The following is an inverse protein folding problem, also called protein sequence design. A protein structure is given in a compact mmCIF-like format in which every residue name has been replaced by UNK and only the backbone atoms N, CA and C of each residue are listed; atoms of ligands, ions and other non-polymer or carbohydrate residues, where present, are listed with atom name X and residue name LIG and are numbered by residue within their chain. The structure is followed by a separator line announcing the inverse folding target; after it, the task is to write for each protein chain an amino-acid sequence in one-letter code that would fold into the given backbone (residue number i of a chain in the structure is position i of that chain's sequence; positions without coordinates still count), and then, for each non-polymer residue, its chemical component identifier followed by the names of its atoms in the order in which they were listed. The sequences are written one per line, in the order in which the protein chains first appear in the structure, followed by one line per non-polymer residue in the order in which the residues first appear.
data_IF_556657199211
#
_entry.id   IF_556657199211
#
_cell.length_a   1.000
_cell.length_b   1.000
_cell.length_c   1.000
_cell.angle_alpha   90.00
_cell.angle_beta   90.00
_cell.angle_gamma   90.00
#
_symmetry.space_group_name_H-M   'P 1'
#
loop_
_entity.id
_entity.type
_entity.pdbx_description
1 polymer ?
#
# COMPACT_ATOMS: atom_id res chain seq x y z
N UNK A 1 -12.30 -15.68 -9.64
CA UNK A 1 -10.57 -15.42 -9.50
C UNK A 1 -10.27 -15.48 -7.31
N UNK A 2 -9.38 -16.24 -6.47
CA UNK A 2 -9.27 -16.13 -5.06
C UNK A 2 -8.24 -14.66 -5.29
N UNK A 3 -9.15 -13.61 -4.33
CA UNK A 3 -8.37 -12.66 -4.09
C UNK A 3 -7.60 -12.65 -2.79
N UNK A 4 -6.08 -12.55 -2.93
CA UNK A 4 -4.93 -12.46 -2.04
C UNK A 4 -4.77 -11.37 -1.95
N UNK A 5 -4.99 -11.09 -0.42
CA UNK A 5 -4.32 -9.56 0.29
C UNK A 5 -2.90 -10.29 1.44
N UNK A 6 -2.06 -9.59 1.25
CA UNK A 6 -1.07 -9.55 2.25
C UNK A 6 -0.78 -8.18 2.95
N UNK A 7 -1.08 -8.24 3.96
CA UNK A 7 -0.86 -6.68 4.66
C UNK A 7 0.59 -6.92 5.38
N UNK A 8 1.50 -5.77 5.29
CA UNK A 8 2.82 -6.04 6.16
C UNK A 8 2.68 -4.95 8.01
N UNK A 9 2.96 -5.15 8.56
CA UNK A 9 2.49 -4.85 9.78
C UNK A 9 1.26 -4.95 10.41
N UNK A 10 0.72 -3.84 11.43
CA UNK A 10 -0.32 -4.82 12.82
C UNK A 10 -1.58 -3.42 11.94
N UNK A 11 -2.38 -4.28 11.10
CA UNK A 11 -3.36 -3.66 9.73
C UNK A 11 -4.67 -4.49 11.02
N UNK A 12 -5.49 -3.27 10.63
CA UNK A 12 -6.86 -3.91 11.35
C UNK A 12 -7.85 -3.48 9.83
N UNK A 13 -8.04 -4.94 9.27
CA UNK A 13 -8.80 -5.53 8.43
C UNK A 13 -10.62 -4.98 8.20
N UNK A 14 -11.10 -4.16 7.75
CA UNK A 14 -12.46 -3.95 7.59
C UNK A 14 -13.15 -4.24 5.80
N UNK A 15 -13.64 -5.12 5.87
CA UNK A 15 -14.61 -5.65 4.88
C UNK A 15 -16.01 -4.93 4.47
N UNK A 16 -15.96 -4.19 3.59
CA UNK A 16 -17.39 -3.59 2.84
C UNK A 16 -17.68 -4.81 1.74
N UNK A 17 -19.31 -4.62 1.82
CA UNK A 17 -19.42 -5.48 0.71
C UNK A 17 -20.21 -4.03 -0.46
N UNK A 18 -19.80 -3.98 -1.56
CA UNK A 18 -20.61 -3.77 -2.53
C UNK A 18 -21.19 -4.12 -3.15
N UNK A 19 -22.99 -3.53 -3.67
CA UNK A 19 -23.43 -4.02 -4.14
C UNK A 19 -23.46 -4.21 -6.17
N UNK A 20 -23.28 -5.17 -6.61
CA UNK A 20 -22.90 -5.62 -8.14
C UNK A 20 -23.58 -4.13 -8.97
N UNK A 21 -24.52 -3.55 -8.76
CA UNK A 21 -24.76 -2.12 -9.95
C UNK A 21 -23.35 -1.14 -9.31
N UNK A 22 -23.26 -0.99 -7.79
CA UNK A 22 -22.42 -0.09 -7.95
C UNK A 22 -20.98 -0.18 -7.75
N UNK A 23 -20.59 -1.43 -8.03
CA UNK A 23 -19.70 -2.26 -7.86
C UNK A 23 -19.23 -1.89 -9.47
N UNK A 24 -20.06 -1.51 -10.91
CA UNK A 24 -19.21 -1.58 -12.39
C UNK A 24 -18.60 0.41 -12.00
N UNK A 25 -19.46 0.69 -10.76
CA UNK A 25 -18.85 2.36 -10.75
C UNK A 25 -17.43 2.47 -10.82
N UNK A 26 -16.34 1.37 -9.87
CA UNK A 26 -15.25 1.40 -9.32
C UNK A 26 -14.49 0.41 -10.96
N UNK A 27 -14.74 -0.05 -11.82
CA UNK A 27 -14.52 -0.63 -12.87
C UNK A 27 -13.58 -2.09 -12.54
N UNK A 28 -13.63 -2.71 -13.48
CA UNK A 28 -13.32 -4.33 -13.34
C UNK A 28 -11.66 -4.60 -12.84
N UNK A 29 -10.59 -3.68 -12.65
CA UNK A 29 -9.49 -3.71 -12.09
C UNK A 29 -9.27 -3.62 -10.45
N UNK A 30 -8.53 -4.47 -9.75
CA UNK A 30 -8.06 -4.10 -8.69
C UNK A 30 -7.14 -3.07 -8.59
N UNK A 31 -7.45 -2.22 -7.41
CA UNK A 31 -6.28 -1.52 -6.86
C UNK A 31 -6.53 -0.60 -5.68
N UNK A 32 -5.46 -0.34 -5.22
CA UNK A 32 -5.44 0.59 -4.04
C UNK A 32 -5.96 1.75 -3.73
N UNK A 33 -6.25 2.66 -2.57
CA UNK A 33 -6.80 3.94 -2.81
C UNK A 33 -6.24 4.42 -1.28
N UNK A 34 -5.68 5.63 -0.59
CA UNK A 34 -5.80 6.24 0.30
C UNK A 34 -7.20 6.56 0.94
N UNK A 35 -7.30 6.66 1.95
CA UNK A 35 -8.39 7.27 2.37
C UNK A 35 -8.41 8.67 2.46
N UNK A 36 -9.18 9.17 2.13
CA UNK A 36 -8.99 10.80 2.25
C UNK A 36 -9.70 11.33 3.16
N UNK A 37 -9.51 12.51 3.83
CA UNK A 37 -10.67 12.58 5.08
C UNK A 37 -11.96 13.07 4.88
N UNK A 38 -11.76 13.30 3.63
CA UNK A 38 -13.98 13.24 2.82
C UNK A 38 -14.34 11.68 3.63
N UNK A 39 -13.44 10.91 2.64
CA UNK A 39 -13.71 9.60 2.21
C UNK A 39 -13.68 8.81 3.95
N UNK A 40 -12.77 9.24 4.84
CA UNK A 40 -13.26 8.61 5.88
C UNK A 40 -14.74 9.46 6.79
N UNK A 41 -14.72 10.42 6.68
CA UNK A 41 -16.05 10.61 7.48
C UNK A 41 -17.47 10.32 6.78
N UNK A 42 -17.43 10.16 5.14
CA UNK A 42 -18.30 9.86 4.51
C UNK A 42 -18.37 7.70 5.12
N UNK A 43 -17.41 7.09 5.35
CA UNK A 43 -17.23 6.27 5.97
C UNK A 43 -18.18 5.72 7.12
N UNK A 44 -17.76 6.88 8.36
CA UNK A 44 -18.51 6.73 9.45
C UNK A 44 -19.79 7.03 9.35
N UNK A 45 -19.99 8.06 8.53
CA UNK A 45 -21.67 8.49 8.36
C UNK A 45 -22.25 7.26 7.74
N UNK A 46 -22.37 6.81 7.02
CA UNK A 46 -22.59 5.33 6.24
C UNK A 46 -22.77 4.43 7.28
N UNK A 47 -21.91 4.21 8.25
CA UNK A 47 -21.65 3.15 8.94
C UNK A 47 -22.59 3.23 10.18
N UNK A 48 -23.05 4.34 10.96
CA UNK A 48 -23.89 4.98 11.63
C UNK A 48 -25.82 4.69 11.25
N UNK A 49 -25.84 5.35 9.55
CA UNK A 49 -27.32 4.66 8.92
C UNK A 49 -27.58 3.21 9.67
N UNK A 50 -26.67 2.60 8.73
CA UNK A 50 -26.82 0.51 8.77
C UNK A 50 -27.00 0.00 10.47
N UNK A 51 -26.72 0.87 11.21
CA UNK A 51 -27.54 0.52 12.79
C UNK A 51 -28.97 0.47 12.96
N UNK A 52 -29.54 1.79 12.16
CA UNK A 52 -31.00 2.29 12.42
C UNK A 52 -31.79 2.08 11.04
N UNK A 53 -32.17 1.23 10.14
CA UNK A 53 -32.59 1.21 8.77
C UNK A 53 -34.43 1.09 8.99
N UNK A 54 -34.65 2.30 9.96
CA UNK A 54 -36.07 2.23 9.75
C UNK A 54 -36.38 2.83 8.10
N UNK A 55 -36.12 1.87 7.18
CA UNK A 55 -36.45 1.49 5.47
C UNK A 55 -37.56 2.61 5.22
N UNK A 56 -38.66 2.47 5.89
CA UNK A 56 -39.99 3.50 6.10
C UNK A 56 -39.41 5.05 5.53
N UNK A 57 -38.44 5.91 6.29
CA UNK A 57 -37.96 6.79 6.13
C UNK A 57 -37.48 6.90 4.80
N UNK A 58 -37.82 7.99 3.50
CA UNK A 58 -37.50 8.25 2.62
C UNK A 58 -36.52 9.09 2.83
N UNK A 59 -36.39 9.77 3.94
CA UNK A 59 -35.36 10.96 3.80
C UNK A 59 -34.57 10.02 4.42
N UNK A 60 -34.31 9.33 4.78
CA UNK A 60 -32.90 8.11 5.36
C UNK A 60 -32.48 7.58 4.16
N UNK A 61 -33.15 6.99 3.07
CA UNK A 61 -32.84 5.84 1.76
C UNK A 61 -32.31 7.28 0.83
N UNK A 62 -32.50 8.42 0.64
CA UNK A 62 -32.21 9.78 0.04
C UNK A 62 -30.31 9.60 0.08
N UNK A 63 -30.67 10.37 2.12
CA UNK A 63 -28.89 10.39 2.42
C UNK A 63 -28.37 9.05 2.17
N UNK A 64 -28.54 7.88 2.41
CA UNK A 64 -27.99 6.43 1.95
C UNK A 64 -27.28 6.37 0.90
N UNK A 65 -28.05 6.57 -0.63
CA UNK A 65 -28.11 6.91 -1.63
C UNK A 65 -27.27 8.30 -2.18
N UNK A 66 -27.33 8.77 -1.23
CA UNK A 66 -25.91 10.29 -1.67
C UNK A 66 -24.60 9.64 -0.77
N UNK A 67 -24.57 9.14 0.23
CA UNK A 67 -23.27 9.02 0.96
C UNK A 67 -22.81 7.60 0.11
N UNK A 68 -23.39 6.85 -0.41
CA UNK A 68 -23.13 5.50 -1.10
C UNK A 68 -22.21 6.26 -2.48
N UNK A 69 -22.82 7.35 -3.14
CA UNK A 69 -22.64 7.43 -4.78
C UNK A 69 -21.22 8.73 -4.61
N UNK A 70 -21.09 9.64 -3.57
CA UNK A 70 -19.88 10.10 -3.00
C UNK A 70 -18.71 8.94 -2.58
N UNK A 71 -19.13 7.87 -1.63
CA UNK A 71 -18.00 7.55 -1.15
C UNK A 71 -17.81 6.66 -2.50
N UNK A 72 -18.17 6.07 -3.38
CA UNK A 72 -17.57 5.23 -4.82
C UNK A 72 -16.78 6.59 -5.38
N UNK A 73 -17.71 8.12 -5.76
CA UNK A 73 -16.74 8.46 -6.58
C UNK A 73 -15.29 8.81 -5.54
N UNK A 74 -15.17 9.09 -4.63
CA UNK A 74 -13.94 9.39 -3.39
C UNK A 74 -12.77 8.59 -3.56
N UNK A 75 -13.73 6.97 -3.63
CA UNK A 75 -12.31 6.17 -3.75
C UNK A 75 -11.90 5.98 -5.22
N UNK A 76 -12.70 6.63 -5.98
CA UNK A 76 -12.61 6.37 -7.34
C UNK A 76 -11.55 7.63 -8.10
N UNK A 77 -12.01 8.75 -6.91
CA UNK A 77 -11.11 9.70 -7.55
C UNK A 77 -9.46 9.81 -5.78
N UNK A 78 -9.58 8.87 -5.09
CA UNK A 78 -8.80 8.94 -4.34
C UNK A 78 -7.13 9.10 -4.65
N UNK A 79 -6.43 9.74 -4.22
CA UNK A 79 -4.93 10.16 -4.37
C UNK A 79 -4.34 8.81 -4.83
N UNK A 80 -3.01 9.36 -5.86
CA UNK A 80 -2.00 8.07 -6.10
C UNK A 80 -1.43 7.96 -4.67
N UNK A 81 -1.27 8.13 -3.79
CA UNK A 81 -0.24 7.48 -2.65
C UNK A 81 -0.70 6.13 -2.46
N UNK A 82 -0.47 5.53 -3.43
CA UNK A 82 -0.76 3.89 -3.07
C UNK A 82 0.90 3.35 -2.64
N UNK A 83 0.84 3.18 -0.86
CA UNK A 83 1.93 2.33 -1.18
C UNK A 83 1.76 0.91 -1.25
N UNK A 84 1.37 0.66 -2.71
CA UNK A 84 1.47 -0.52 -2.90
C UNK A 84 2.92 -1.51 -3.34
N UNK A 85 3.24 -2.55 -3.27
CA UNK A 85 4.29 -3.37 -3.43
C UNK A 85 4.49 -4.25 -5.22
N UNK A 86 4.29 -4.00 -6.16
CA UNK A 86 4.54 -4.87 -7.58
C UNK A 86 4.82 -6.47 -7.29
N UNK A 87 4.20 -7.44 -7.03
CA UNK A 87 4.40 -8.53 -6.54
C UNK A 87 4.46 -9.48 -7.95
N UNK A 88 5.71 -9.90 -7.96
CA UNK A 88 6.02 -11.11 -9.08
C UNK A 88 5.00 -12.05 -9.53
N UNK A 89 4.81 -13.18 -10.49
CA UNK A 89 3.89 -13.91 -10.64
C UNK A 89 4.94 -14.93 -10.67
N UNK A 90 6.08 -15.43 -10.87
CA UNK A 90 7.21 -16.25 -10.97
C UNK A 90 7.53 -16.65 -10.04
N UNK A 91 7.57 -18.31 -9.13
CA UNK A 91 7.56 -18.79 -8.37
C UNK A 91 8.53 -18.42 -7.44
N UNK A 92 10.12 -18.41 -7.86
CA UNK A 92 11.47 -18.01 -7.78
C UNK A 92 11.76 -16.67 -7.40
N UNK A 93 10.96 -15.98 -7.92
CA UNK A 93 10.83 -14.53 -7.93
C UNK A 93 10.05 -13.87 -6.53
N UNK A 94 8.82 -15.04 -6.23
CA UNK A 94 7.92 -14.41 -5.00
C UNK A 94 8.78 -15.04 -3.89
N UNK A 95 9.75 -16.19 -4.05
CA UNK A 95 10.40 -16.50 -2.73
C UNK A 95 11.45 -15.49 -2.58
N UNK A 96 12.25 -15.10 -3.66
CA UNK A 96 13.08 -13.89 -3.27
C UNK A 96 12.52 -12.62 -3.01
N UNK A 97 11.68 -12.04 -3.29
CA UNK A 97 11.07 -11.29 -2.69
C UNK A 97 10.24 -11.39 -1.23
N UNK A 98 9.91 -12.37 -0.81
CA UNK A 98 9.57 -12.69 0.47
C UNK A 98 10.37 -12.84 1.55
N UNK A 99 12.24 -13.25 0.86
CA UNK A 99 13.17 -13.31 1.61
C UNK A 99 13.60 -11.29 2.04
N UNK A 100 13.52 -10.42 0.77
CA UNK A 100 13.73 -9.46 0.88
C UNK A 100 12.83 -8.63 1.86
N UNK A 101 11.72 -8.89 2.09
CA UNK A 101 10.97 -8.37 3.26
C UNK A 101 11.15 -8.72 4.02
N UNK A 102 11.89 -10.15 4.37
CA UNK A 102 11.86 -10.26 6.21
C UNK A 102 12.80 -9.95 6.80
N UNK A 103 13.96 -9.92 5.39
CA UNK A 103 15.31 -9.25 5.89
C UNK A 103 15.61 -7.57 7.17
N UNK A 104 16.17 -7.71 7.77
CA UNK A 104 16.67 -6.79 8.72
C UNK A 104 17.84 -6.21 8.17
N UNK A 105 18.24 -4.94 7.78
CA UNK A 105 19.42 -4.49 8.19
C UNK A 105 20.05 -4.34 6.38
N UNK A 106 20.82 -4.49 6.22
CA UNK A 106 21.63 -4.35 5.12
C UNK A 106 21.08 -5.33 3.95
N UNK A 107 20.39 -5.09 2.99
CA UNK A 107 20.35 -6.77 1.67
C UNK A 107 21.03 -7.23 1.23
N UNK A 108 20.61 -8.76 1.08
CA UNK A 108 21.85 -8.96 -0.14
C UNK A 108 22.30 -8.44 -1.13
N UNK A 109 23.40 -8.55 -1.68
CA UNK A 109 24.13 -8.43 -3.06
C UNK A 109 23.21 -8.64 -4.31
N UNK A 110 23.16 -8.33 -5.09
CA UNK A 110 22.69 -8.92 -6.38
C UNK A 110 22.77 -10.09 -6.79
N UNK A 111 24.31 -10.30 -6.91
CA UNK A 111 25.42 -11.64 -6.93
C UNK A 111 24.11 -12.53 -6.49
N UNK A 112 24.46 -12.68 -5.08
CA UNK A 112 23.87 -13.25 -4.05
C UNK A 112 22.47 -13.80 -4.38
N UNK A 113 21.87 -12.71 -5.13
CA UNK A 113 20.41 -12.62 -4.88
C UNK A 113 20.12 -13.38 -6.62
N UNK A 114 20.70 -13.02 -7.50
CA UNK A 114 21.08 -13.84 -8.69
C UNK A 114 21.93 -15.31 -8.95
N UNK A 115 22.15 -15.75 -7.84
CA UNK A 115 22.76 -17.21 -8.20
C UNK A 115 21.90 -17.84 -7.01
N UNK A 116 21.18 -18.05 -6.30
CA UNK A 116 19.95 -18.28 -5.54
C UNK A 116 18.63 -18.54 -6.54
N UNK A 117 18.31 -18.02 -7.45
CA UNK A 117 17.63 -18.33 -8.78
C UNK A 117 17.97 -18.71 -10.21
N UNK A 118 19.77 -19.14 -9.92
CA UNK A 118 20.62 -19.67 -10.92
C UNK A 118 20.33 -18.97 -12.25
N UNK A 119 20.43 -17.42 -11.71
CA UNK A 119 20.32 -16.70 -13.07
C UNK A 119 21.37 -15.96 -13.20
N UNK A 120 22.17 -15.44 -14.42
CA UNK A 120 23.09 -13.89 -14.28
C UNK A 120 21.96 -12.60 -14.04
N UNK A 121 22.97 -11.42 -13.39
CA UNK A 121 22.31 -10.48 -12.22
C UNK A 121 21.45 -9.75 -13.74
N UNK A 122 21.86 -9.76 -14.94
CA UNK A 122 21.54 -8.75 -16.22
C UNK A 122 20.16 -9.74 -16.59
N UNK A 123 19.74 -11.21 -16.25
CA UNK A 123 18.52 -12.23 -16.35
C UNK A 123 17.53 -11.49 -15.21
N UNK A 124 18.40 -11.41 -13.91
CA UNK A 124 17.36 -11.10 -12.73
C UNK A 124 16.67 -9.54 -13.00
N UNK A 125 17.72 -8.45 -13.27
CA UNK A 125 17.06 -7.31 -13.50
C UNK A 125 15.89 -7.22 -13.98
N UNK A 126 15.96 -8.13 -15.24
CA UNK A 126 14.93 -8.28 -16.37
C UNK A 126 13.96 -8.90 -16.14
N UNK A 127 13.91 -9.90 -15.05
CA UNK A 127 13.10 -10.50 -14.69
C UNK A 127 12.12 -9.37 -13.13
N UNK A 128 12.98 -8.52 -12.87
CA UNK A 128 12.24 -7.72 -12.25
C UNK A 128 11.11 -6.52 -12.67
N UNK A 129 11.61 -6.37 -14.00
CA UNK A 129 10.99 -5.25 -14.88
C UNK A 129 10.22 -5.82 -15.35
N UNK A 130 9.74 -6.98 -15.67
CA UNK A 130 8.76 -8.20 -16.73
C UNK A 130 8.04 -8.47 -15.65
N UNK A 131 8.32 -8.55 -14.44
CA UNK A 131 7.18 -9.58 -13.37
C UNK A 131 6.44 -8.21 -12.65
N UNK A 132 7.05 -7.21 -12.37
CA UNK A 132 6.98 -6.36 -11.39
C UNK A 132 6.24 -4.84 -12.19
N UNK A 133 7.02 -4.32 -13.41
CA UNK A 133 7.07 -3.32 -13.58
C UNK A 133 7.70 -2.32 -13.35
N UNK A 134 8.83 -2.76 -12.30
CA UNK A 134 9.74 -1.80 -11.72
C UNK A 134 11.12 -2.83 -11.89
N UNK A 135 12.12 -1.34 -11.60
CA UNK A 135 13.56 -2.31 -11.45
C UNK A 135 14.07 -2.48 -10.22
N UNK A 136 14.96 -3.18 -10.24
CA UNK A 136 15.26 -3.68 -8.70
C UNK A 136 15.30 -2.82 -7.54
N UNK A 137 15.78 -1.85 -8.21
CA UNK A 137 16.60 -0.91 -7.49
C UNK A 137 14.85 -0.13 -7.24
N UNK A 138 14.22 0.36 -7.91
CA UNK A 138 12.81 0.86 -7.73
C UNK A 138 12.00 -0.17 -6.70
N UNK A 139 12.12 -1.53 -6.72
CA UNK A 139 11.14 -2.30 -6.29
C UNK A 139 11.76 -2.52 -4.81
N UNK A 140 13.18 -2.23 -4.59
CA UNK A 140 13.36 -1.90 -3.23
C UNK A 140 13.08 -0.83 -2.54
N UNK A 141 13.41 0.17 -3.07
CA UNK A 141 12.90 1.50 -2.55
C UNK A 141 11.07 1.65 -1.93
N UNK A 142 10.30 0.95 -2.80
CA UNK A 142 9.31 0.84 -2.76
C UNK A 142 9.02 -0.07 -1.68
N UNK A 143 9.67 -0.76 -1.56
CA UNK A 143 9.15 -2.07 -0.34
C UNK A 143 9.86 -1.27 0.96
N UNK A 144 10.92 -0.07 0.68
CA UNK A 144 11.68 0.36 1.93
C UNK A 144 10.55 1.71 2.35
N UNK A 145 9.99 2.28 1.67
CA UNK A 145 9.22 3.02 2.24
C UNK A 145 7.64 2.31 2.36
N UNK A 146 6.82 1.26 2.35
CA UNK A 146 5.96 0.45 3.17
C UNK A 146 6.48 0.22 4.39
N UNK A 147 7.65 -0.63 3.96
CA UNK A 147 7.93 -0.70 5.57
C UNK A 147 8.40 0.63 6.55
N UNK A 148 9.26 1.65 6.30
CA UNK A 148 9.06 3.14 6.80
C UNK A 148 8.20 3.18 7.08
N UNK A 149 6.83 3.44 6.60
CA UNK A 149 5.06 3.59 6.69
C UNK A 149 4.57 2.93 7.79
N UNK A 150 4.87 1.62 8.02
CA UNK A 150 4.54 0.82 9.06
C UNK A 150 5.13 1.18 10.47
N UNK A 151 6.18 1.75 9.96
CA UNK A 151 7.70 1.52 11.08
C UNK A 151 6.97 3.49 12.13
N UNK A 152 6.86 3.72 11.15
CA UNK A 152 6.50 5.31 11.57
C UNK A 152 5.02 5.40 12.37
N UNK A 153 4.18 4.54 11.83
CA UNK A 153 3.11 4.40 12.42
C UNK A 153 2.69 3.38 13.38
N UNK A 154 4.31 2.90 14.26
CA UNK A 154 4.70 2.22 15.34
C UNK A 154 5.10 2.91 16.02
N UNK A 155 5.61 4.61 15.79
CA UNK A 155 6.27 5.31 17.05
C UNK A 155 7.64 5.20 16.61
N UNK A 156 8.76 4.37 15.57
CA UNK A 156 9.87 4.11 15.64
C UNK A 156 10.37 5.81 14.88
N UNK A 157 11.59 6.42 15.57
CA UNK A 157 12.13 7.51 15.34
C UNK A 157 13.21 7.13 14.04
N UNK A 158 12.93 8.05 13.31
CA UNK A 158 13.16 8.30 11.55
C UNK A 158 14.92 7.23 11.66
N UNK A 159 15.73 7.89 12.98
CA UNK A 159 17.00 7.31 12.88
C UNK A 159 17.02 5.80 13.04
N UNK A 160 16.30 5.08 14.34
CA UNK A 160 15.70 3.77 13.95
C UNK A 160 15.36 3.13 12.53
N UNK A 161 14.63 3.44 11.95
CA UNK A 161 14.02 2.90 10.59
C UNK A 161 14.82 2.60 9.91
N UNK A 162 15.71 4.18 9.41
CA UNK A 162 17.19 4.09 8.20
C UNK A 162 17.92 2.71 8.91
N UNK A 163 18.35 2.54 10.45
CA UNK A 163 19.40 1.60 10.43
C UNK A 163 18.52 0.71 10.30
N UNK A 164 17.24 -0.32 10.82
CA UNK A 164 16.94 -1.01 9.95
C UNK A 164 16.49 -1.19 8.86
N UNK A 165 16.28 -0.64 7.60
CA UNK A 165 16.69 -0.32 6.23
C UNK A 165 17.99 -0.32 6.15
N UNK A 166 18.61 -0.70 6.40
CA UNK A 166 20.15 -0.96 5.92
C UNK A 166 20.68 0.95 5.74
N UNK A 167 20.14 2.41 5.62
CA UNK A 167 20.64 2.87 5.62
C UNK A 167 22.25 4.06 6.65
N UNK A 168 23.17 4.17 5.80
CA UNK A 168 24.23 4.80 6.38
C UNK A 168 23.89 5.92 7.34
N UNK A 169 22.63 6.39 6.82
CA UNK A 169 22.40 7.98 7.66
C UNK A 169 20.98 7.69 7.64
N UNK A 170 20.32 8.65 8.64
CA UNK A 170 18.82 9.17 8.48
C UNK A 170 18.35 10.45 7.15
N UNK A 171 19.36 10.55 6.94
CA UNK A 171 19.40 11.81 6.16
C UNK A 171 19.49 11.14 4.62
N UNK A 172 19.95 10.09 4.38
CA UNK A 172 20.36 9.65 3.19
C UNK A 172 18.88 8.35 2.57
N UNK A 173 18.38 8.43 3.97
CA UNK A 173 16.81 7.49 4.07
C UNK A 173 15.96 8.41 3.59
N UNK A 174 15.95 10.16 4.45
CA UNK A 174 15.02 10.72 4.56
C UNK A 174 14.90 11.37 2.99
N UNK A 175 16.10 11.44 2.40
CA UNK A 175 16.20 11.37 0.95
C UNK A 175 15.50 10.87 0.01
N UNK A 176 15.97 9.66 0.11
CA UNK A 176 15.08 8.41 -0.34
C UNK A 176 13.71 8.31 -0.32
N UNK A 177 12.80 8.63 0.79
CA UNK A 177 11.62 8.65 1.32
C UNK A 177 11.03 9.39 0.60
N UNK A 178 11.82 11.45 0.47
CA UNK A 178 10.81 12.41 0.11
C UNK A 178 11.23 12.18 -1.40
N UNK A 179 12.00 11.83 -2.09
CA UNK A 179 11.90 11.34 -3.50
C UNK A 179 10.71 10.58 -3.63
N UNK A 180 10.39 9.47 -2.92
CA UNK A 180 9.13 8.66 -3.02
C UNK A 180 7.95 8.67 -3.12
N UNK A 181 7.97 9.58 -1.75
CA UNK A 181 6.61 10.05 -1.52
C UNK A 181 6.23 11.31 -1.37
N UNK A 182 7.31 12.52 -1.86
CA UNK A 182 7.00 13.92 -1.68
C UNK A 182 7.19 14.38 -0.49
N UNK A 183 6.93 13.64 0.75
CA UNK A 183 7.04 14.09 2.43
C UNK A 183 8.31 13.76 2.93
N UNK A 184 8.85 14.36 4.03
CA UNK A 184 9.82 13.46 4.62
C UNK A 184 9.44 12.89 5.61
N UNK A 185 9.75 12.06 6.17
CA UNK A 185 9.40 10.56 7.08
C UNK A 185 8.71 11.62 8.37
N UNK A 186 9.28 12.68 8.89
CA UNK A 186 8.30 13.43 10.05
C UNK A 186 6.79 13.69 9.05
N UNK A 187 7.00 14.31 8.35
CA UNK A 187 5.54 14.95 7.58
C UNK A 187 5.01 14.21 7.52
N UNK A 188 5.14 12.54 6.38
CA UNK A 188 4.43 11.57 6.23
C UNK A 188 3.83 11.21 7.72
N UNK A 189 4.34 11.04 8.50
CA UNK A 189 3.77 10.57 10.26
C UNK A 189 2.92 11.21 10.57
N UNK A 190 2.67 12.93 10.41
CA UNK A 190 1.85 13.66 10.96
C UNK A 190 0.40 13.60 10.22
N UNK A 191 0.55 12.99 8.96
CA UNK A 191 -0.51 12.95 8.01
C UNK A 191 -1.12 11.71 8.02
N UNK A 192 -0.36 10.45 8.77
CA UNK A 192 -1.30 9.28 9.26
C UNK A 192 -1.69 9.02 10.17
N UNK A 193 -1.50 10.20 11.32
CA UNK A 193 -1.92 10.06 12.86
C UNK A 193 -3.07 10.62 12.68
#
# INVERSE_FOLDING_TARGET
MPHKFVATGNVLLKTVLVSEVHSKTLGSVCFMTGITSLLRELLIAINQLTHQPDMANKQLQIRFSALETLILQEIKSGGKNSLELPWPSDERMQSLCEELLNHQGYLPTLDSLADKISVSNRTLMRLFVKETGLTFRNWIQQMHVIRAASLLAEGYSVIKIAHRLGYASAESFGNMFKRKTGFSPGKFNIMMS
#
